data_IF_622282918511
#
_entry.id   IF_622282918511
#
_cell.length_a   1.000
_cell.length_b   1.000
_cell.length_c   1.000
_cell.angle_alpha   90.00
_cell.angle_beta   90.00
_cell.angle_gamma   90.00
#
_symmetry.space_group_name_H-M   'P 1'
#
loop_
_entity.id
_entity.type
_entity.pdbx_description
1 polymer ?
#
# COMPACT_ATOMS: atom_id res chain seq x y z
N UNK A 1 41.64 28.88 19.89
CA UNK A 1 40.14 29.38 19.79
C UNK A 1 39.86 28.18 18.09
N UNK A 2 41.02 27.65 17.43
CA UNK A 2 41.00 27.52 16.17
C UNK A 2 40.33 25.54 16.12
N UNK A 3 40.59 25.02 16.92
CA UNK A 3 40.67 24.11 17.16
C UNK A 3 38.95 23.93 17.89
N UNK A 4 38.19 24.29 18.53
CA UNK A 4 37.22 24.51 18.95
C UNK A 4 35.97 24.63 17.67
N UNK A 5 36.66 25.54 17.07
CA UNK A 5 35.92 25.99 15.79
C UNK A 5 35.68 24.91 14.66
N UNK A 6 37.15 23.86 14.85
CA UNK A 6 36.76 23.02 13.96
C UNK A 6 36.01 21.94 14.23
N UNK A 7 36.22 21.62 15.51
CA UNK A 7 35.08 20.47 15.51
C UNK A 7 33.37 20.74 15.79
N UNK A 8 33.29 22.25 15.92
CA UNK A 8 31.77 23.09 15.81
C UNK A 8 31.63 22.66 14.27
N UNK A 9 32.37 23.51 13.34
CA UNK A 9 32.10 23.09 12.08
C UNK A 9 32.02 21.75 11.82
N UNK A 10 32.78 20.20 11.77
CA UNK A 10 33.03 18.95 11.86
C UNK A 10 31.51 18.16 12.51
N UNK A 11 30.99 18.55 13.48
CA UNK A 11 29.34 18.51 13.99
C UNK A 11 28.50 18.77 13.37
N UNK A 12 28.62 20.19 13.17
CA UNK A 12 27.81 20.96 11.67
C UNK A 12 27.60 19.88 10.78
N UNK A 13 28.40 19.81 9.86
CA UNK A 13 28.56 18.89 8.79
C UNK A 13 28.30 17.62 9.34
N UNK A 14 28.65 16.84 10.04
CA UNK A 14 28.26 15.58 10.63
C UNK A 14 26.42 15.88 10.38
N UNK A 15 26.01 16.58 10.84
CA UNK A 15 24.23 16.56 11.42
C UNK A 15 23.46 17.10 10.12
N UNK A 16 24.30 17.80 9.30
CA UNK A 16 23.65 17.67 7.69
C UNK A 16 23.48 17.23 6.98
N UNK A 17 25.00 15.71 6.94
CA UNK A 17 25.25 14.92 6.16
C UNK A 17 24.25 13.58 6.81
N UNK A 18 23.56 13.66 7.60
CA UNK A 18 22.60 12.71 8.59
C UNK A 18 21.49 12.79 8.62
N UNK A 19 21.23 14.41 7.78
CA UNK A 19 19.56 14.30 8.06
C UNK A 19 19.27 14.40 6.54
N UNK A 20 20.06 14.36 5.69
CA UNK A 20 20.07 13.85 4.70
C UNK A 20 18.91 12.12 4.49
N UNK A 21 18.10 11.82 4.84
CA UNK A 21 17.65 10.53 4.56
C UNK A 21 17.46 10.39 3.14
N UNK A 22 18.54 9.58 2.29
CA UNK A 22 18.32 9.37 1.20
C UNK A 22 17.92 8.33 1.62
N UNK A 23 16.51 8.35 1.36
CA UNK A 23 15.78 7.20 0.78
C UNK A 23 15.26 7.02 -0.33
N UNK A 24 16.48 6.23 -1.23
CA UNK A 24 16.24 6.24 -2.35
C UNK A 24 14.99 5.21 -2.64
N UNK A 25 14.03 6.49 -3.61
CA UNK A 25 12.75 5.94 -3.84
C UNK A 25 13.22 4.12 -4.56
N UNK A 26 12.47 3.81 -4.46
CA UNK A 26 12.15 1.76 -4.76
C UNK A 26 12.33 2.18 -6.38
N UNK A 27 13.30 1.59 -7.45
CA UNK A 27 13.49 1.92 -8.40
C UNK A 27 12.38 1.28 -9.16
N UNK A 28 12.00 2.62 -10.28
CA UNK A 28 11.13 2.53 -10.89
C UNK A 28 10.87 1.53 -12.52
N UNK A 29 11.92 0.91 -12.55
CA UNK A 29 12.76 0.02 -14.13
C UNK A 29 11.73 -1.21 -13.69
N UNK A 30 11.29 -1.49 -12.63
CA UNK A 30 10.36 -3.00 -12.40
C UNK A 30 9.15 -2.60 -11.53
N UNK A 31 8.21 -2.06 -12.01
CA UNK A 31 6.81 -1.95 -11.75
C UNK A 31 6.14 -2.58 -12.26
N UNK A 32 5.07 -3.49 -11.42
CA UNK A 32 4.40 -4.52 -11.77
C UNK A 32 3.39 -3.41 -12.46
N UNK A 33 2.85 -3.31 -13.99
CA UNK A 33 2.04 -2.52 -14.73
C UNK A 33 0.35 -2.97 -14.44
N UNK A 34 -0.66 -2.19 -14.09
CA UNK A 34 -1.63 -2.90 -13.88
C UNK A 34 -2.71 -1.87 -14.94
N UNK A 35 -3.55 -2.40 -15.40
CA UNK A 35 -4.32 -1.23 -16.45
C UNK A 35 -5.65 -2.20 -16.50
N UNK A 36 -6.80 -1.40 -15.69
CA UNK A 36 -7.99 -2.21 -15.54
C UNK A 36 -8.97 -1.29 -16.55
N UNK A 37 -10.06 -1.90 -17.66
CA UNK A 37 -11.19 -1.22 -17.89
C UNK A 37 -12.46 -1.45 -17.22
N UNK A 38 -13.08 -0.57 -16.38
CA UNK A 38 -13.92 -0.51 -15.60
C UNK A 38 -15.14 -0.15 -16.59
N UNK A 39 -16.71 -0.45 -16.27
CA UNK A 39 -17.58 -0.20 -16.52
C UNK A 39 -18.84 -0.61 -15.35
N UNK A 40 -18.89 0.81 -14.86
CA UNK A 40 -20.02 1.23 -14.18
C UNK A 40 -21.75 1.43 -14.69
N UNK A 41 -22.41 0.02 -14.22
CA UNK A 41 -24.01 0.19 -14.66
C UNK A 41 -24.36 0.55 -13.58
N UNK A 42 -25.22 1.67 -13.75
CA UNK A 42 -25.56 2.63 -12.16
C UNK A 42 -27.32 1.99 -12.16
N UNK A 43 -27.70 1.35 -13.03
CA UNK A 43 -29.22 1.06 -13.27
C UNK A 43 -29.15 -0.36 -12.33
N UNK A 44 -28.33 -1.50 -12.80
CA UNK A 44 -27.89 -2.73 -11.58
C UNK A 44 -27.31 -2.05 -10.61
N UNK A 45 -26.03 -1.36 -10.32
CA UNK A 45 -25.49 -1.07 -9.10
C UNK A 45 -24.68 -1.85 -9.30
N UNK A 46 -24.14 -2.45 -10.50
CA UNK A 46 -22.62 -3.46 -10.36
C UNK A 46 -21.77 -2.71 -11.12
N UNK A 47 -20.64 -3.06 -11.05
CA UNK A 47 -19.38 -2.89 -11.67
C UNK A 47 -18.63 -3.52 -12.41
N UNK A 48 -18.47 -4.14 -13.68
CA UNK A 48 -18.04 -5.03 -14.57
C UNK A 48 -16.26 -4.20 -15.21
N UNK A 49 -15.41 -4.96 -14.93
CA UNK A 49 -13.68 -5.37 -15.56
C UNK A 49 -13.49 -6.49 -15.67
N UNK A 50 -12.17 -5.41 -16.48
CA UNK A 50 -11.26 -6.36 -17.23
C UNK A 50 -9.68 -5.48 -16.08
N UNK A 51 -9.00 -6.55 -15.66
CA UNK A 51 -7.80 -6.32 -15.21
C UNK A 51 -7.08 -6.65 -15.83
N UNK A 52 -5.71 -6.57 -16.62
CA UNK A 52 -4.66 -6.81 -17.09
C UNK A 52 -3.04 -6.52 -16.34
N UNK A 53 -2.54 -7.32 -16.18
CA UNK A 53 -1.25 -7.57 -14.93
C UNK A 53 -0.14 -7.63 -16.08
N UNK A 54 0.70 -7.52 -16.10
CA UNK A 54 1.81 -7.80 -16.32
C UNK A 54 3.46 -7.59 -15.21
N UNK A 55 3.91 -8.63 -15.48
CA UNK A 55 4.24 -9.01 -13.95
C UNK A 55 6.10 -9.80 -14.56
N UNK A 56 7.22 -9.14 -13.57
CA UNK A 56 8.27 -9.31 -14.58
C UNK A 56 8.71 -9.79 -13.12
N UNK A 57 9.22 -10.99 -12.89
CA UNK A 57 10.00 -11.82 -11.68
C UNK A 57 11.42 -10.90 -11.79
N UNK A 58 11.74 -10.42 -10.74
CA UNK A 58 13.07 -9.44 -10.26
C UNK A 58 13.33 -10.38 -9.06
N UNK A 59 13.40 -11.15 -8.80
CA UNK A 59 14.01 -12.20 -7.20
C UNK A 59 15.05 -13.21 -8.20
N UNK A 60 15.75 -13.50 -7.32
CA UNK A 60 16.80 -14.06 -7.34
C UNK A 60 16.33 -15.70 -7.16
N UNK A 61 15.13 -15.72 -6.89
CA UNK A 61 14.40 -17.07 -7.29
C UNK A 61 13.60 -17.25 -8.46
N UNK A 62 13.09 -18.50 -8.58
CA UNK A 62 12.41 -19.08 -9.66
C UNK A 62 10.90 -18.67 -9.28
N UNK A 63 10.28 -17.93 -9.64
CA UNK A 63 8.36 -18.09 -9.44
C UNK A 63 7.76 -19.06 -9.53
N UNK A 64 7.22 -19.84 -8.50
CA UNK A 64 6.57 -20.47 -8.40
C UNK A 64 5.29 -20.50 -8.75
N UNK A 65 4.71 -19.07 -7.86
CA UNK A 65 3.16 -19.64 -7.46
C UNK A 65 3.10 -17.34 -7.51
N UNK A 66 1.93 -17.29 -8.69
CA UNK A 66 1.15 -15.96 -8.06
C UNK A 66 0.16 -16.08 -7.53
N UNK A 67 -0.25 -15.03 -6.36
CA UNK A 67 -0.82 -14.76 -5.59
C UNK A 67 -1.76 -13.69 -5.39
N UNK A 68 -3.35 -13.65 -5.79
CA UNK A 68 -3.87 -12.62 -5.81
C UNK A 68 -4.81 -12.38 -4.84
N UNK A 69 -5.08 -10.96 -4.68
CA UNK A 69 -5.72 -10.53 -3.60
C UNK A 69 -7.33 -10.41 -3.79
N UNK A 70 -8.47 -11.45 -4.01
CA UNK A 70 -9.90 -10.55 -4.27
C UNK A 70 -10.65 -10.89 -3.28
N UNK A 71 -11.38 -9.61 -2.79
CA UNK A 71 -12.44 -9.63 -2.34
C UNK A 71 -13.83 -8.94 -3.06
N UNK A 72 -14.73 -10.17 -2.35
CA UNK A 72 -16.24 -9.57 -3.30
C UNK A 72 -16.30 -8.71 -2.65
N UNK A 73 -17.60 -7.59 -2.69
CA UNK A 73 -18.12 -6.74 -2.43
C UNK A 73 -18.62 -6.77 -0.87
N UNK A 74 -17.17 -6.25 -0.04
CA UNK A 74 -16.84 -6.44 0.98
C UNK A 74 -17.62 -5.56 2.24
N UNK A 75 -18.30 -4.63 1.52
CA UNK A 75 -19.05 -3.68 2.68
C UNK A 75 -20.68 -4.28 3.11
N UNK A 76 -20.94 -5.63 2.22
CA UNK A 76 -22.54 -6.01 2.55
C UNK A 76 -22.61 -6.98 3.85
N UNK A 77 -21.20 -7.76 4.23
CA UNK A 77 -21.10 -8.27 5.75
C UNK A 77 -19.97 -8.29 5.99
N UNK A 78 -20.32 -8.53 7.83
CA UNK A 78 -19.36 -7.99 8.47
C UNK A 78 -17.60 -9.28 8.15
N UNK A 79 -18.59 -10.19 7.82
CA UNK A 79 -16.90 -11.12 7.69
C UNK A 79 -16.29 -10.58 6.61
N UNK A 80 -17.11 -10.28 5.54
CA UNK A 80 -16.19 -9.54 4.27
C UNK A 80 -15.58 -8.36 4.52
N UNK A 81 -16.01 -7.18 5.40
CA UNK A 81 -15.52 -6.04 5.31
C UNK A 81 -13.99 -6.20 5.81
N UNK A 82 -13.02 -4.98 5.21
CA UNK A 82 -11.85 -5.20 4.72
C UNK A 82 -11.67 -4.16 7.01
N UNK A 83 -10.64 -5.31 7.31
CA UNK A 83 -10.27 -4.63 8.63
C UNK A 83 -9.26 -3.23 8.58
N UNK A 84 -9.14 -2.38 7.19
CA UNK A 84 -8.34 -1.38 7.35
C UNK A 84 -9.55 -0.47 7.06
N UNK A 85 -9.93 0.27 8.25
CA UNK A 85 -10.93 1.25 8.88
C UNK A 85 -12.24 0.53 9.24
N UNK A 86 -12.28 -1.06 9.42
CA UNK A 86 -13.70 -1.74 9.82
C UNK A 86 -14.25 -0.92 11.27
N UNK A 87 -15.76 -1.47 11.43
CA UNK A 87 -16.36 -1.39 12.51
C UNK A 87 -15.67 -2.28 13.23
N UNK A 88 -15.15 -2.00 14.95
CA UNK A 88 -15.00 -2.91 15.87
C UNK A 88 -16.11 -3.11 16.55
N UNK A 89 -16.47 -4.29 16.88
CA UNK A 89 -17.77 -4.36 17.37
C UNK A 89 -17.09 -4.98 18.97
N UNK A 90 -17.40 -4.68 19.99
CA UNK A 90 -17.03 -5.63 21.29
C UNK A 90 -17.37 -6.56 21.49
N UNK A 91 -16.83 -7.65 22.18
CA UNK A 91 -17.17 -9.10 22.77
C UNK A 91 -18.76 -8.97 23.47
N UNK A 92 -19.98 -9.08 23.35
CA UNK A 92 -21.10 -8.79 24.13
C UNK A 92 -21.80 -7.72 23.53
N UNK A 93 -21.39 -7.16 22.38
CA UNK A 93 -22.61 -6.15 22.19
C UNK A 93 -23.18 -6.28 20.59
N UNK A 94 -24.29 -6.03 20.52
CA UNK A 94 -25.19 -6.19 18.89
C UNK A 94 -24.39 -5.68 17.98
N UNK A 95 -24.40 -6.15 16.83
CA UNK A 95 -23.53 -6.14 15.77
C UNK A 95 -24.07 -5.52 14.91
N UNK A 96 -23.90 -4.11 14.48
CA UNK A 96 -24.85 -2.70 14.07
C UNK A 96 -25.56 -3.31 12.80
N UNK A 97 -26.52 -2.82 12.37
CA UNK A 97 -26.58 -3.36 10.96
C UNK A 97 -25.96 -2.11 9.93
N UNK A 98 -25.60 -2.99 8.94
CA UNK A 98 -24.47 -2.41 7.69
C UNK A 98 -25.54 -1.66 7.08
N UNK A 99 -25.01 -0.36 6.56
CA UNK A 99 -25.91 0.72 6.03
C UNK A 99 -25.61 1.04 4.91
N UNK A 100 -26.23 0.60 3.58
CA UNK A 100 -25.91 0.93 2.35
C UNK A 100 -25.57 2.18 2.26
#
# INVERSE_FOLDING_TARGET
MKRKSIFSLLLVISIILTSFNLTLAVDLDNLTEYRMELVLNDESRTVEGILNIEFTNTYEDTLKELVFHLYADSYKSYETLPAIGGVYVYTGEEVPELTE
#
